data_IF_717409440493
#
_entry.id   IF_717409440493
#
_cell.length_a   1.000
_cell.length_b   1.000
_cell.length_c   1.000
_cell.angle_alpha   90.00
_cell.angle_beta   90.00
_cell.angle_gamma   90.00
#
_symmetry.space_group_name_H-M   'P 1'
#
loop_
_entity.id
_entity.type
_entity.pdbx_description
1 polymer ?
#
# COMPACT_ATOMS: atom_id res chain seq x y z
N UNK A 1 11.10 19.52 -26.12
CA UNK A 1 11.27 18.18 -26.24
C UNK A 1 10.27 17.04 -24.83
N UNK A 2 8.94 17.30 -25.20
CA UNK A 2 7.85 16.27 -24.39
C UNK A 2 8.53 14.99 -24.03
N UNK A 3 8.90 14.14 -23.39
CA UNK A 3 9.34 12.53 -22.88
C UNK A 3 8.11 12.19 -21.72
N UNK A 4 7.13 11.12 -22.10
CA UNK A 4 6.77 10.35 -21.23
C UNK A 4 6.00 10.40 -19.90
N UNK A 5 4.56 10.29 -20.68
CA UNK A 5 3.13 9.98 -19.88
C UNK A 5 2.61 9.25 -20.26
N UNK A 6 3.91 7.96 -20.64
CA UNK A 6 3.04 6.44 -20.96
C UNK A 6 2.70 5.29 -19.77
N UNK A 7 3.58 5.88 -18.81
CA UNK A 7 4.13 5.01 -17.72
C UNK A 7 2.81 5.31 -16.88
N UNK A 8 2.28 6.53 -16.65
CA UNK A 8 1.46 6.99 -15.41
C UNK A 8 0.15 5.97 -15.23
N UNK A 9 -0.43 5.70 -17.38
CA UNK A 9 -1.75 5.48 -17.17
C UNK A 9 -2.14 3.91 -16.81
N UNK A 10 -0.70 2.99 -17.39
CA UNK A 10 -0.58 1.81 -17.12
C UNK A 10 -0.68 1.47 -15.42
N UNK A 11 -0.28 1.90 -15.24
CA UNK A 11 -0.13 2.27 -13.25
C UNK A 11 -1.66 2.20 -12.67
N UNK A 12 -1.88 3.22 -13.07
CA UNK A 12 -3.45 3.61 -12.72
C UNK A 12 -5.27 2.87 -12.99
N UNK A 13 -4.59 1.64 -14.39
CA UNK A 13 -5.24 0.89 -14.99
C UNK A 13 -4.98 -0.66 -14.11
N UNK A 14 -4.11 -0.66 -13.37
CA UNK A 14 -3.23 -1.80 -12.79
C UNK A 14 -3.82 -1.88 -11.15
N UNK A 15 -3.74 -0.24 -11.24
CA UNK A 15 -4.11 0.12 -9.25
C UNK A 15 -5.42 0.29 -9.72
N UNK A 16 -6.52 0.28 -10.42
CA UNK A 16 -8.07 -0.08 -10.40
C UNK A 16 -8.54 -1.56 -10.38
N UNK A 17 -7.44 -2.24 -10.83
CA UNK A 17 -7.78 -3.98 -11.01
C UNK A 17 -7.79 -4.50 -9.66
N UNK A 18 -6.78 -3.73 -8.55
CA UNK A 18 -5.96 -4.25 -8.19
C UNK A 18 -6.95 -4.07 -6.86
N UNK A 19 -7.70 -2.52 -6.83
CA UNK A 19 -8.54 -2.08 -5.42
C UNK A 19 -9.86 -3.55 -5.16
N UNK A 20 -10.76 -4.28 -6.45
CA UNK A 20 -11.12 -4.74 -6.11
C UNK A 20 -11.42 -6.53 -5.64
N UNK A 21 -9.90 -6.95 -4.74
CA UNK A 21 -9.78 -8.04 -4.92
C UNK A 21 -8.68 -8.20 -3.65
N UNK A 22 -8.46 -8.68 -2.59
CA UNK A 22 -7.84 -8.96 -1.29
C UNK A 22 -7.58 -7.20 -0.55
N UNK A 23 -8.82 -6.85 -0.53
CA UNK A 23 -8.36 -4.91 0.27
C UNK A 23 -7.96 -6.02 1.67
N UNK A 24 -6.16 -5.49 2.44
CA UNK A 24 -5.99 -5.43 3.88
C UNK A 24 -7.11 -4.11 4.69
N UNK A 25 -7.62 -5.47 5.62
CA UNK A 25 -8.50 -4.73 6.37
C UNK A 25 -7.77 -3.62 7.59
N UNK A 26 -8.67 -2.69 7.76
CA UNK A 26 -7.93 -1.71 8.81
C UNK A 26 -7.16 -2.80 10.29
N UNK A 27 -6.31 -2.40 10.63
CA UNK A 27 -5.48 -3.09 11.92
C UNK A 27 -5.32 -4.35 12.36
N UNK A 28 -5.17 -5.02 10.64
CA UNK A 28 -4.79 -6.42 10.46
C UNK A 28 -3.12 -6.65 9.68
N UNK A 29 -2.65 -5.62 9.92
CA UNK A 29 -0.93 -5.81 9.49
C UNK A 29 -0.39 -5.72 10.78
N UNK A 30 0.36 -6.52 10.91
CA UNK A 30 1.46 -6.67 11.96
C UNK A 30 2.79 -5.29 11.84
N UNK A 31 3.06 -4.54 13.01
CA UNK A 31 3.85 -3.61 13.05
C UNK A 31 5.21 -3.84 11.92
N UNK A 32 6.01 -5.01 11.94
CA UNK A 32 6.95 -5.51 11.32
C UNK A 32 6.80 -5.92 10.07
N UNK A 33 5.49 -6.41 10.06
CA UNK A 33 4.98 -6.52 8.19
C UNK A 33 5.07 -5.29 7.23
N UNK A 34 4.86 -4.33 7.95
CA UNK A 34 4.07 -2.93 7.63
C UNK A 34 5.64 -2.72 7.14
N UNK A 35 6.75 -2.73 8.05
CA UNK A 35 7.18 -1.92 7.67
C UNK A 35 8.32 -3.10 6.17
N UNK A 36 8.40 -4.03 6.95
CA UNK A 36 8.98 -5.02 5.53
C UNK A 36 7.60 -4.60 4.39
N UNK A 37 7.00 -4.26 4.06
CA UNK A 37 6.72 -4.32 2.84
C UNK A 37 6.40 -2.69 2.48
N UNK A 38 6.61 -1.70 3.28
CA UNK A 38 7.47 -0.42 3.04
C UNK A 38 8.73 -0.19 2.40
N UNK A 39 9.77 -0.90 3.03
CA UNK A 39 10.83 -1.17 2.13
C UNK A 39 11.11 -1.80 0.23
N UNK A 40 9.62 -2.32 0.17
CA UNK A 40 9.58 -3.18 -1.34
C UNK A 40 8.79 -1.47 -1.99
N UNK A 41 7.95 -1.01 -1.25
CA UNK A 41 7.02 0.20 -1.77
C UNK A 41 7.71 1.28 -2.44
N UNK A 42 7.39 1.81 -3.30
CA UNK A 42 8.00 3.30 -3.64
C UNK A 42 6.97 4.32 -2.99
N UNK A 43 7.19 4.63 -1.84
CA UNK A 43 6.54 5.39 -1.45
C UNK A 43 7.26 6.36 -0.50
N UNK A 44 7.72 7.20 -0.70
CA UNK A 44 8.43 7.95 0.18
C UNK A 44 8.06 8.95 1.18
N UNK A 45 6.55 9.64 1.05
CA UNK A 45 6.18 10.69 1.88
C UNK A 45 5.90 10.24 3.26
N UNK A 46 6.41 10.68 4.29
CA UNK A 46 6.56 10.43 5.48
C UNK A 46 4.83 10.51 6.01
N UNK A 47 4.09 11.49 5.74
CA UNK A 47 3.09 12.15 6.35
C UNK A 47 2.28 10.55 5.91
N UNK A 48 2.08 10.29 4.15
CA UNK A 48 1.48 8.73 4.02
C UNK A 48 1.68 7.45 4.52
N UNK A 49 3.24 7.23 4.89
CA UNK A 49 3.62 6.37 5.76
C UNK A 49 3.07 6.14 7.00
N UNK A 50 2.54 7.24 7.85
CA UNK A 50 2.37 7.74 8.92
C UNK A 50 1.00 7.35 8.78
N UNK A 51 0.10 7.61 7.99
CA UNK A 51 -1.32 7.58 7.74
C UNK A 51 -1.43 5.95 7.70
N UNK A 52 -1.06 5.51 6.75
CA UNK A 52 -1.03 4.14 6.72
C UNK A 52 -1.08 3.27 7.52
N UNK A 53 0.11 3.62 7.95
CA UNK A 53 0.87 2.71 9.57
C UNK A 53 -0.51 2.74 10.83
N UNK A 54 -0.77 3.99 10.97
CA UNK A 54 -2.16 3.76 11.76
C UNK A 54 -3.26 3.41 10.99
N UNK A 55 -3.83 3.65 10.08
CA UNK A 55 -4.96 2.80 9.64
C UNK A 55 -4.69 1.03 9.71
N UNK A 56 -3.63 0.91 8.85
CA UNK A 56 -3.49 -0.32 8.83
C UNK A 56 -3.29 -1.75 9.39
N UNK A 57 -2.07 -0.62 10.64
CA UNK A 57 -1.42 -1.57 12.16
C UNK A 57 -2.23 -0.97 13.47
N UNK A 58 -2.89 0.33 13.57
CA UNK A 58 -3.10 0.28 14.52
C UNK A 58 -5.11 0.20 14.79
N UNK A 59 -5.58 0.34 13.46
CA UNK A 59 -7.11 -0.03 13.11
C UNK A 59 -7.77 1.54 13.06
N UNK A 60 -6.67 2.55 13.08
CA UNK A 60 -7.44 4.02 12.99
C UNK A 60 -8.30 4.20 11.96
N UNK A 61 -9.66 5.02 11.84
CA UNK A 61 -10.13 4.97 10.85
C UNK A 61 -9.78 6.39 9.86
N UNK A 62 -10.07 5.71 8.40
CA UNK A 62 -9.77 6.22 7.43
C UNK A 62 -9.49 8.09 7.58
N UNK A 63 -10.85 8.01 8.02
CA UNK A 63 -11.34 9.77 8.28
C UNK A 63 -10.26 10.67 9.21
N UNK A 64 -10.08 9.62 10.27
CA UNK A 64 -9.49 10.29 11.78
C UNK A 64 -7.86 10.13 11.25
N UNK A 65 -7.22 9.49 10.50
CA UNK A 65 -5.54 9.60 9.50
C UNK A 65 -6.13 10.86 9.16
N UNK A 66 -6.37 10.88 7.87
CA UNK A 66 -6.57 11.35 6.64
C UNK A 66 -6.34 12.99 7.72
N UNK A 67 -7.60 13.26 8.47
CA UNK A 67 -7.12 14.52 9.26
C UNK A 67 -6.35 14.71 10.00
N UNK A 68 -5.90 13.76 10.77
CA UNK A 68 -4.56 14.22 11.70
C UNK A 68 -3.26 14.16 10.79
N UNK A 69 -3.09 13.77 9.73
CA UNK A 69 -1.94 13.89 8.90
C UNK A 69 -2.03 14.48 7.60
N UNK A 70 -3.17 15.55 7.58
CA UNK A 70 -3.49 16.11 6.85
C UNK A 70 -3.20 15.62 5.35
N UNK A 71 -3.59 14.11 5.21
CA UNK A 71 -3.76 13.56 3.78
C UNK A 71 -5.21 13.58 3.18
N UNK A 72 -5.38 13.92 1.52
CA UNK A 72 -6.42 13.44 1.14
C UNK A 72 -7.41 11.92 0.97
N UNK A 73 -7.98 11.48 1.25
CA UNK A 73 -8.74 10.09 1.07
C UNK A 73 -8.25 9.54 -0.08
N UNK A 74 -8.20 10.12 -1.33
CA UNK A 74 -7.74 9.47 -2.45
C UNK A 74 -6.04 8.75 -2.48
N UNK A 75 -5.13 9.71 -2.17
CA UNK A 75 -3.56 9.36 -1.76
C UNK A 75 -3.83 8.82 -0.96
N UNK A 76 -4.73 8.55 0.29
CA UNK A 76 -4.71 7.34 1.04
C UNK A 76 -4.88 6.14 0.58
N UNK A 77 -5.83 6.22 -0.18
CA UNK A 77 -6.53 4.85 -0.85
C UNK A 77 -5.40 4.18 -2.04
N UNK A 78 -5.13 5.20 -2.93
CA UNK A 78 -3.93 4.63 -3.92
C UNK A 78 -2.54 4.35 -3.17
N UNK A 79 -2.62 4.99 -2.21
CA UNK A 79 -1.22 3.90 -1.21
C UNK A 79 -1.47 2.81 -0.37
N UNK A 80 -3.02 2.33 0.11
CA UNK A 80 -3.13 1.63 0.25
C UNK A 80 -3.36 0.82 -0.56
N UNK A 81 -3.96 0.71 -1.47
CA UNK A 81 -3.98 -0.28 -2.73
C UNK A 81 -2.51 -0.89 -3.62
N UNK A 82 -1.83 0.30 -3.33
CA UNK A 82 -0.65 -0.56 -3.90
C UNK A 82 0.43 -0.91 -2.44
N UNK A 83 -0.06 -1.06 -1.56
CA UNK A 83 0.53 -2.04 -0.24
C UNK A 83 -0.71 -3.25 -0.36
N UNK A 84 -1.53 -2.65 -0.92
CA UNK A 84 -2.36 -4.75 -0.98
C UNK A 84 -1.74 -5.26 -1.98
N UNK A 85 -1.06 -4.72 -2.81
CA UNK A 85 -0.45 -5.59 -4.28
C UNK A 85 0.86 -5.48 -4.03
N UNK A 86 1.56 -5.27 -3.05
CA UNK A 86 3.01 -5.86 -2.82
C UNK A 86 2.62 -6.64 -1.77
N UNK A 87 1.47 -6.67 -0.79
CA UNK A 87 1.20 -7.59 0.18
C UNK A 87 1.13 -9.16 -0.48
N UNK A 88 -0.12 -8.68 -1.93
CA UNK A 88 -0.12 -10.31 -2.33
C UNK A 88 0.74 -10.74 -3.41
N UNK A 89 1.53 -10.27 -3.85
CA UNK A 89 3.07 -10.39 -4.61
C UNK A 89 3.51 -11.07 -3.56
N UNK A 90 4.18 -10.93 -2.10
CA UNK A 90 4.92 -11.13 -0.95
C UNK A 90 3.81 -12.69 -0.80
N UNK A 91 2.82 -12.49 -0.78
CA UNK A 91 2.31 -13.78 -0.02
C UNK A 91 2.51 -15.40 -1.63
N UNK A 92 2.31 -14.92 -2.88
CA UNK A 92 3.08 -15.22 -3.20
C UNK A 92 4.28 -15.75 -3.25
N UNK A 93 4.92 -14.93 -3.36
CA UNK A 93 6.42 -15.74 -3.34
C UNK A 93 6.78 -16.52 -2.20
N UNK A 94 6.22 -16.75 -1.17
CA UNK A 94 6.24 -17.87 0.02
C UNK A 94 6.31 -18.61 -0.33
N UNK A 95 5.74 -19.39 -1.80
CA UNK A 95 5.81 -21.18 -1.80
C UNK A 95 7.25 -20.77 -2.53
N UNK A 96 7.99 -20.32 -3.35
CA UNK A 96 9.40 -20.10 -3.80
C UNK A 96 10.75 -19.94 -2.35
N UNK A 97 10.23 -19.77 -1.62
CA UNK A 97 11.26 -19.82 -0.48
C UNK A 97 10.77 -21.36 0.88
N UNK A 98 10.16 -21.91 0.84
CA UNK A 98 9.16 -23.03 1.77
C UNK A 98 9.82 -23.88 1.18
N UNK A 99 10.37 -24.38 0.03
CA UNK A 99 10.93 -25.49 -0.15
C UNK A 99 12.37 -26.18 -0.32
N UNK A 100 13.10 -24.64 -0.06
CA UNK A 100 14.94 -24.63 -0.04
C UNK A 100 15.63 -24.30 0.48
N UNK A 101 15.03 -24.40 2.07
CA UNK A 101 15.70 -24.73 3.56
C UNK A 101 15.68 -25.93 4.09
#
# INVERSE_FOLDING_TARGET
MCQNNANSVSEYVRLNIMVKKGEVLPGTIEGEHFWLLMEILPIHSKKIINAMRDHLVFGISRKEVCEKYSVNNGYLSISIAKLNYTHQIVRNMIHYYKDRQ
#
